data_IF_011186252593
#
_entry.id   IF_011186252593
#
_cell.length_a   1.000
_cell.length_b   1.000
_cell.length_c   1.000
_cell.angle_alpha   90.00
_cell.angle_beta   90.00
_cell.angle_gamma   90.00
#
_symmetry.space_group_name_H-M   'P 1'
#
loop_
_entity.id
_entity.type
_entity.pdbx_description
1 polymer ?
#
# COMPACT_ATOMS: atom_id res chain seq x y z
N UNK A 1 6.80 -10.77 16.34
CA UNK A 1 5.42 -10.39 16.20
C UNK A 1 5.34 -11.22 14.95
N UNK A 2 4.45 -11.57 14.54
CA UNK A 2 3.45 -11.79 13.13
C UNK A 2 3.04 -10.75 13.01
N UNK A 3 3.84 -10.33 11.32
CA UNK A 3 3.29 -9.58 10.34
C UNK A 3 3.04 -9.62 9.21
N UNK A 4 1.45 -9.77 9.00
CA UNK A 4 0.89 -10.89 7.20
C UNK A 4 -0.05 -10.14 6.63
N UNK A 5 0.29 -9.89 5.30
CA UNK A 5 -0.79 -9.84 4.48
C UNK A 5 -1.57 -10.79 3.69
N UNK A 6 -2.79 -10.67 3.50
CA UNK A 6 -3.84 -11.64 3.10
C UNK A 6 -4.12 -11.41 1.72
N UNK A 7 -4.13 -11.62 0.52
CA UNK A 7 -4.83 -11.15 -0.62
C UNK A 7 -5.48 -12.71 -1.29
N UNK A 8 -6.59 -12.31 -1.63
CA UNK A 8 -6.99 -13.49 -3.15
C UNK A 8 -7.25 -12.89 -4.42
N UNK A 9 -7.17 -12.96 -5.80
CA UNK A 9 -7.33 -12.73 -6.78
C UNK A 9 -8.92 -14.09 -6.85
N UNK A 10 -9.92 -13.53 -6.96
CA UNK A 10 -11.18 -14.37 -7.16
C UNK A 10 -11.41 -15.13 -8.36
N UNK A 11 -10.91 -14.43 -9.51
CA UNK A 11 -10.82 -15.23 -11.13
C UNK A 11 -9.50 -15.05 -11.96
N UNK A 12 -9.30 -15.26 -12.71
CA UNK A 12 -8.60 -15.33 -14.17
C UNK A 12 -8.36 -13.58 -14.08
N UNK A 13 -7.39 -13.09 -14.17
CA UNK A 13 -7.21 -11.87 -14.31
C UNK A 13 -7.30 -11.78 -15.96
N UNK A 14 -7.77 -11.18 -16.89
CA UNK A 14 -7.30 -10.85 -18.28
C UNK A 14 -5.70 -10.67 -18.89
N UNK A 15 -5.38 -10.74 -19.78
CA UNK A 15 -3.79 -11.06 -19.82
C UNK A 15 -3.39 -9.51 -20.35
N UNK A 16 -4.16 -8.69 -20.76
CA UNK A 16 -4.04 -7.05 -20.92
C UNK A 16 -3.37 -6.65 -19.46
N UNK A 17 -4.19 -6.88 -18.66
CA UNK A 17 -3.99 -6.31 -17.30
C UNK A 17 -2.90 -6.96 -16.34
N UNK A 18 -3.05 -8.27 -16.55
CA UNK A 18 -1.70 -8.98 -16.25
C UNK A 18 -0.41 -8.32 -16.65
N UNK A 19 -0.47 -7.73 -17.72
CA UNK A 19 0.99 -7.32 -18.51
C UNK A 19 0.91 -5.79 -17.68
N UNK A 20 0.30 -5.26 -17.63
CA UNK A 20 0.00 -3.99 -17.61
C UNK A 20 0.67 -4.00 -15.94
N UNK A 21 0.11 -5.42 -14.93
CA UNK A 21 0.71 -5.13 -13.54
C UNK A 21 2.02 -5.40 -13.25
N UNK A 22 2.45 -6.17 -14.21
CA UNK A 22 4.15 -6.97 -14.51
C UNK A 22 4.62 -5.64 -14.79
N UNK A 23 4.27 -4.70 -16.01
CA UNK A 23 5.41 -3.64 -16.32
C UNK A 23 5.40 -2.57 -14.73
N UNK A 24 4.81 -2.10 -14.58
CA UNK A 24 4.50 -1.61 -12.86
C UNK A 24 5.30 -2.19 -12.16
N UNK A 25 5.59 -3.76 -11.46
CA UNK A 25 5.80 -4.10 -10.74
C UNK A 25 7.50 -4.12 -11.03
N UNK A 26 7.93 -4.54 -12.06
CA UNK A 26 9.55 -4.31 -12.86
C UNK A 26 9.64 -2.47 -12.58
N UNK A 27 8.56 -1.57 -12.97
CA UNK A 27 9.23 -0.44 -12.16
C UNK A 27 9.42 -0.32 -10.74
N UNK A 28 8.97 -0.88 -9.58
CA UNK A 28 8.89 -1.42 -8.36
C UNK A 28 10.50 -1.65 -7.95
N UNK A 29 10.82 -3.01 -9.00
CA UNK A 29 11.75 -3.70 -8.95
C UNK A 29 13.07 -2.61 -9.36
N UNK A 30 12.94 -1.82 -10.37
CA UNK A 30 13.80 -0.95 -10.98
C UNK A 30 14.11 0.10 -9.57
N UNK A 31 13.09 0.77 -8.75
CA UNK A 31 13.33 1.87 -7.60
C UNK A 31 13.16 1.66 -6.44
N UNK A 32 13.47 0.38 -6.28
CA UNK A 32 13.60 -0.29 -4.64
C UNK A 32 13.62 1.20 -3.67
N UNK A 33 13.25 1.17 -2.66
CA UNK A 33 13.99 2.41 -1.14
C UNK A 33 14.98 2.50 -1.33
N UNK A 34 16.28 2.84 -0.83
CA UNK A 34 17.92 2.61 -0.11
C UNK A 34 17.31 2.04 1.26
N UNK A 35 18.56 1.60 1.65
CA UNK A 35 18.75 1.19 2.78
C UNK A 35 18.41 2.84 3.92
N UNK A 36 19.25 3.59 3.62
CA UNK A 36 18.48 4.66 5.10
C UNK A 36 17.22 5.24 4.39
N UNK A 37 16.43 5.42 3.40
CA UNK A 37 15.13 5.42 3.30
C UNK A 37 13.87 4.53 3.56
N UNK A 38 14.60 3.14 3.62
CA UNK A 38 13.88 1.75 4.75
C UNK A 38 13.78 2.32 6.20
N UNK A 39 15.29 2.51 6.78
CA UNK A 39 15.51 2.82 7.81
C UNK A 39 14.56 4.07 7.99
N UNK A 40 14.26 5.20 7.51
CA UNK A 40 13.71 5.98 7.94
C UNK A 40 12.03 5.90 8.10
N UNK A 41 11.58 4.81 7.21
CA UNK A 41 10.26 4.00 7.36
C UNK A 41 9.91 2.97 8.86
N UNK A 42 11.25 2.70 9.54
CA UNK A 42 11.30 1.76 10.74
C UNK A 42 11.42 0.24 10.34
N UNK A 43 12.27 0.28 9.10
CA UNK A 43 12.87 -1.04 9.02
C UNK A 43 14.25 -1.05 9.09
N UNK A 44 14.81 -2.66 9.36
CA UNK A 44 16.14 -2.91 9.63
C UNK A 44 16.68 -2.32 7.99
N UNK A 45 18.26 -2.31 9.11
CA UNK A 45 19.34 -1.49 7.66
C UNK A 45 19.82 -3.27 6.67
N UNK A 46 19.52 -2.60 5.58
CA UNK A 46 19.58 -4.02 4.57
C UNK A 46 21.35 -3.63 3.77
N UNK A 47 21.97 -4.75 3.89
CA UNK A 47 23.57 -4.42 3.47
C UNK A 47 22.80 -5.26 2.16
N UNK A 48 23.41 -4.88 0.55
CA UNK A 48 23.01 -4.99 -0.55
C UNK A 48 21.68 -4.84 -0.80
N UNK A 49 21.40 -6.04 -1.68
CA UNK A 49 20.23 -6.18 -2.34
C UNK A 49 18.65 -6.09 -1.53
N UNK A 50 17.32 -5.56 -1.55
CA UNK A 50 16.52 -5.55 -0.86
C UNK A 50 15.96 -7.01 -1.17
N UNK A 51 15.84 -7.20 -2.71
CA UNK A 51 14.51 -8.14 -2.89
C UNK A 51 15.82 -9.37 -3.49
N UNK A 52 15.77 -10.42 -3.26
CA UNK A 52 15.59 -12.04 -3.96
C UNK A 52 14.75 -12.53 -4.59
N UNK A 53 15.21 -13.58 -5.09
CA UNK A 53 14.52 -14.71 -5.59
C UNK A 53 13.72 -15.18 -4.74
N UNK A 54 12.46 -16.34 -4.85
CA UNK A 54 11.68 -16.70 -4.31
C UNK A 54 12.38 -17.93 -3.04
N UNK A 55 13.83 -18.24 -3.26
CA UNK A 55 14.35 -18.86 -2.41
C UNK A 55 15.15 -18.05 -1.27
N UNK A 56 15.13 -16.64 -1.20
CA UNK A 56 16.02 -15.47 -0.81
C UNK A 56 17.27 -15.73 -1.23
N UNK A 57 17.38 -16.01 -2.65
CA UNK A 57 18.83 -16.08 -3.04
C UNK A 57 18.85 -15.24 -4.39
N UNK A 58 18.18 -15.70 -5.33
CA UNK A 58 18.66 -15.54 -6.76
C UNK A 58 18.05 -13.91 -7.20
N UNK A 59 17.82 -13.72 -8.17
CA UNK A 59 17.01 -12.50 -8.63
C UNK A 59 15.31 -12.78 -8.64
N UNK A 60 14.65 -11.77 -7.89
CA UNK A 60 12.84 -12.02 -7.86
C UNK A 60 12.99 -12.08 -9.53
N UNK A 61 11.46 -12.75 -9.21
CA UNK A 61 10.45 -13.49 -10.51
C UNK A 61 9.42 -12.44 -10.89
N UNK A 62 9.39 -11.95 -12.14
CA UNK A 62 8.31 -11.14 -12.55
C UNK A 62 7.91 -11.69 -14.31
N UNK A 63 6.98 -12.18 -14.63
CA UNK A 63 7.10 -12.65 -15.85
C UNK A 63 5.28 -13.31 -15.92
N UNK A 64 4.73 -13.37 -17.09
CA UNK A 64 3.45 -13.98 -17.32
C UNK A 64 2.85 -15.14 -16.75
N UNK A 65 3.44 -15.90 -15.97
CA UNK A 65 3.19 -16.98 -15.18
C UNK A 65 3.11 -16.62 -13.67
N UNK A 66 4.05 -15.41 -12.76
CA UNK A 66 4.36 -15.42 -11.55
C UNK A 66 4.88 -14.02 -11.60
N UNK A 67 4.40 -13.53 -10.16
CA UNK A 67 5.13 -12.36 -9.31
C UNK A 67 5.87 -13.00 -8.55
N UNK A 68 6.98 -13.26 -8.00
CA UNK A 68 7.37 -13.84 -6.80
C UNK A 68 8.89 -13.39 -6.24
N UNK A 69 9.11 -13.35 -5.56
CA UNK A 69 10.26 -12.81 -4.61
C UNK A 69 10.32 -13.00 -2.93
N UNK A 70 11.56 -12.78 -2.24
CA UNK A 70 11.34 -12.83 -0.86
C UNK A 70 12.89 -11.35 -0.32
N UNK A 71 13.30 -11.79 1.07
CA UNK A 71 14.32 -10.93 1.43
C UNK A 71 15.66 -11.71 1.47
N UNK A 72 16.59 -11.49 1.65
CA UNK A 72 18.15 -11.96 1.50
C UNK A 72 18.09 -12.80 2.49
N UNK A 73 18.00 -14.08 2.40
CA UNK A 73 17.99 -15.28 3.24
C UNK A 73 19.25 -15.38 3.41
N UNK A 74 20.68 -14.73 3.24
CA UNK A 74 21.75 -14.90 3.67
C UNK A 74 22.35 -14.29 4.83
N UNK A 75 20.82 -13.39 4.91
CA UNK A 75 21.23 -11.94 6.06
C UNK A 75 20.30 -12.37 7.21
N UNK A 76 19.60 -13.67 6.97
CA UNK A 76 18.67 -13.48 7.64
C UNK A 76 17.06 -12.53 7.38
N UNK A 77 17.13 -11.96 6.34
CA UNK A 77 15.86 -10.67 5.71
C UNK A 77 15.20 -11.32 5.48
N UNK A 78 14.97 -12.76 4.96
CA UNK A 78 14.16 -13.22 4.00
C UNK A 78 12.66 -13.66 5.45
N UNK A 79 11.72 -14.25 4.81
CA UNK A 79 10.70 -14.64 5.54
C UNK A 79 9.94 -15.92 4.53
N UNK A 80 8.30 -15.60 4.94
CA UNK A 80 7.57 -16.55 3.67
C UNK A 80 7.32 -15.62 1.97
N UNK A 81 7.60 -16.35 1.51
CA UNK A 81 8.18 -16.28 0.16
C UNK A 81 6.84 -15.17 -0.24
N UNK A 82 6.66 -13.78 -1.23
CA UNK A 82 5.35 -13.35 -1.94
C UNK A 82 5.49 -14.04 -3.36
N UNK A 83 4.24 -14.48 -3.28
CA UNK A 83 4.07 -14.89 -4.65
C UNK A 83 2.61 -14.50 -4.90
N UNK A 84 2.50 -14.05 -6.32
CA UNK A 84 0.78 -13.57 -6.84
C UNK A 84 0.64 -14.29 -8.49
N UNK A 85 -0.18 -14.93 -8.63
CA UNK A 85 -0.40 -16.23 -10.18
C UNK A 85 -1.34 -15.50 -10.50
N UNK A 86 -1.37 -15.28 -12.00
CA UNK A 86 -2.74 -14.81 -13.31
C UNK A 86 -3.59 -15.81 -12.94
N UNK A 87 -3.97 -16.59 -11.49
CA UNK A 87 -5.48 -17.50 -11.98
C UNK A 87 -6.16 -16.98 -10.64
N UNK A 88 -7.29 -17.30 -10.51
CA UNK A 88 -7.93 -17.95 -8.93
C UNK A 88 -6.72 -18.58 -8.49
N UNK A 89 -6.42 -17.40 -6.67
CA UNK A 89 -5.65 -17.84 -5.74
C UNK A 89 -6.37 -17.32 -4.40
N UNK A 90 -6.33 -17.96 -3.15
CA UNK A 90 -6.31 -17.10 -2.33
C UNK A 90 -5.24 -17.36 -1.30
N UNK A 91 -3.98 -16.46 -0.84
CA UNK A 91 -3.23 -16.90 -0.13
C UNK A 91 -2.69 -15.58 0.85
N UNK A 92 -1.53 -15.94 1.37
CA UNK A 92 -1.25 -14.75 2.69
C UNK A 92 0.29 -14.84 2.43
N UNK A 93 1.25 -13.94 2.53
CA UNK A 93 2.61 -13.36 2.68
C UNK A 93 2.72 -13.11 4.56
N UNK A 94 3.48 -14.04 5.84
CA UNK A 94 4.10 -13.28 6.28
C UNK A 94 5.41 -12.89 6.43
N UNK A 95 5.53 -11.79 6.44
CA UNK A 95 7.20 -10.75 6.11
C UNK A 95 7.68 -10.83 7.73
N UNK A 96 6.80 -10.66 8.40
CA UNK A 96 7.59 -10.48 9.72
C UNK A 96 8.36 -9.05 10.33
N UNK A 97 7.89 -8.21 9.31
CA UNK A 97 7.94 -6.69 8.89
C UNK A 97 10.11 -6.87 8.81
N UNK A 98 9.76 -7.98 8.18
CA UNK A 98 11.65 -7.73 7.72
C UNK A 98 11.14 -6.53 6.51
N UNK A 99 12.49 -6.18 6.23
CA UNK A 99 12.81 -5.13 5.03
C UNK A 99 12.02 -5.36 3.62
N UNK A 100 11.70 -6.90 3.04
CA UNK A 100 11.26 -6.87 1.95
C UNK A 100 9.75 -6.84 2.09
N UNK A 101 9.28 -6.76 3.25
CA UNK A 101 7.94 -6.17 3.42
C UNK A 101 7.11 -5.29 2.77
N UNK A 102 8.14 -3.95 2.84
CA UNK A 102 7.93 -2.68 2.21
C UNK A 102 7.21 -3.08 0.15
N UNK A 103 7.78 -4.38 -0.24
CA UNK A 103 8.05 -4.43 -1.58
C UNK A 103 6.54 -5.34 -2.00
N UNK A 104 6.29 -6.06 -0.74
CA UNK A 104 5.22 -6.84 -0.41
C UNK A 104 4.06 -6.00 -0.70
N UNK A 105 3.79 -4.51 0.09
CA UNK A 105 2.69 -3.65 0.52
C UNK A 105 2.62 -3.29 -1.09
N UNK A 106 4.17 -2.49 -1.31
CA UNK A 106 3.69 -1.94 -2.96
C UNK A 106 3.34 -2.72 -3.61
N UNK A 107 3.65 -4.26 -4.67
CA UNK A 107 3.23 -5.16 -5.16
C UNK A 107 1.47 -5.46 -4.96
N UNK A 108 1.24 -5.03 -3.59
CA UNK A 108 -0.26 -5.71 -3.30
C UNK A 108 -1.42 -4.03 -3.61
N UNK A 109 -0.45 -2.76 -3.44
CA UNK A 109 -0.88 -1.64 -3.81
C UNK A 109 -1.62 -1.73 -5.36
N UNK A 110 -0.03 -2.27 -6.17
CA UNK A 110 0.05 -2.17 -7.85
C UNK A 110 -1.19 -3.16 -8.09
N UNK A 111 -1.05 -4.40 -7.75
CA UNK A 111 -1.30 -5.45 -7.94
C UNK A 111 -3.82 -4.83 -7.53
N UNK A 112 -3.55 -4.37 -7.04
CA UNK A 112 -5.14 -3.79 -6.31
C UNK A 112 -5.42 -3.16 -7.61
N UNK A 113 -4.32 -1.73 -7.91
CA UNK A 113 -5.25 -0.84 -9.07
C UNK A 113 -5.18 -1.40 -10.38
N UNK A 114 -4.13 -2.09 -10.79
CA UNK A 114 -4.11 -2.89 -11.91
C UNK A 114 -5.74 -3.79 -11.92
N UNK A 115 -6.44 -4.40 -10.51
CA UNK A 115 -7.18 -5.68 -10.67
C UNK A 115 -8.55 -5.26 -9.75
N UNK A 116 -8.58 -3.95 -9.70
CA UNK A 116 -9.91 -3.55 -8.86
C UNK A 116 -11.10 -5.01 -7.90
N UNK A 117 -11.79 -5.39 -9.09
CA UNK A 117 -12.79 -5.61 -8.99
C UNK A 117 -12.57 -7.26 -8.57
N UNK A 118 -10.90 -7.78 -8.54
CA UNK A 118 -10.88 -9.19 -8.50
C UNK A 118 -9.86 -9.63 -7.67
N UNK A 119 -9.20 -8.28 -7.19
CA UNK A 119 -8.03 -8.72 -6.09
C UNK A 119 -8.54 -7.83 -4.58
N UNK A 120 -8.46 -8.68 -3.81
CA UNK A 120 -8.85 -8.49 -2.25
C UNK A 120 -7.89 -8.32 -1.56
N UNK A 121 -7.44 -7.46 -0.71
CA UNK A 121 -5.96 -7.14 0.47
C UNK A 121 -6.53 -6.90 1.94
N UNK A 122 -5.87 -7.82 2.58
CA UNK A 122 -5.96 -7.07 4.31
C UNK A 122 -4.68 -7.62 4.81
N UNK A 123 -4.57 -6.93 5.98
CA UNK A 123 -3.49 -7.08 6.09
C UNK A 123 -3.70 -6.72 8.15
N UNK A 124 -2.58 -7.21 8.89
CA UNK A 124 -2.40 -6.97 10.19
C UNK A 124 -1.93 -5.50 10.33
N UNK A 125 -1.51 -4.85 9.28
CA UNK A 125 -0.92 -3.38 9.42
C UNK A 125 -1.83 -2.83 8.95
N UNK A 126 -2.05 -0.54 9.21
CA UNK A 126 -3.01 -0.21 9.45
C UNK A 126 -2.72 1.03 8.23
N UNK A 127 -3.46 1.77 8.06
CA UNK A 127 -2.95 2.93 7.00
C UNK A 127 -1.58 3.92 7.45
N UNK A 128 -1.34 3.47 8.76
CA UNK A 128 0.06 4.56 9.21
C UNK A 128 1.28 3.35 8.73
N UNK A 129 1.06 2.13 8.63
CA UNK A 129 1.66 1.32 7.70
C UNK A 129 1.95 1.56 6.31
N UNK A 130 1.04 1.37 6.08
CA UNK A 130 0.77 1.22 4.49
C UNK A 130 0.54 2.64 3.43
N UNK A 131 0.40 3.82 4.44
CA UNK A 131 0.37 5.23 3.11
C UNK A 131 1.95 6.10 3.37
N UNK A 132 2.78 5.21 3.82
CA UNK A 132 4.25 5.79 3.57
C UNK A 132 4.78 4.78 2.26
N UNK A 133 4.16 3.58 1.91
CA UNK A 133 4.35 2.73 0.89
C UNK A 133 4.32 3.59 -0.13
N UNK A 134 2.45 3.49 0.16
CA UNK A 134 1.06 4.13 -1.20
C UNK A 134 2.56 5.74 -1.77
N UNK A 135 2.56 6.86 -0.68
CA UNK A 135 3.38 7.89 -1.26
C UNK A 135 4.42 7.23 -2.16
N UNK A 136 5.08 6.84 -1.41
CA UNK A 136 6.33 5.71 -2.77
C UNK A 136 5.90 5.30 -3.73
N UNK A 137 4.77 4.84 -4.26
CA UNK A 137 4.39 4.29 -5.26
C UNK A 137 4.00 5.13 -6.19
N UNK A 138 2.82 6.25 -5.69
CA UNK A 138 2.64 7.30 -6.25
C UNK A 138 3.85 8.28 -6.81
N UNK A 139 5.69 8.05 -6.36
CA UNK A 139 6.33 8.74 -6.63
C UNK A 139 6.62 8.14 -8.12
N UNK A 140 7.08 6.96 -7.81
CA UNK A 140 8.05 5.73 -8.47
C UNK A 140 7.30 4.94 -9.44
N UNK A 141 5.78 4.56 -9.29
CA UNK A 141 5.45 3.23 -10.39
C UNK A 141 3.93 4.05 -10.86
N UNK A 142 3.14 4.54 -9.67
CA UNK A 142 1.30 4.60 -10.47
C UNK A 142 1.14 5.95 -9.32
N UNK A 143 1.34 7.35 -10.14
CA UNK A 143 0.42 8.49 -9.05
C UNK A 143 -0.87 8.44 -8.76
N UNK A 144 -1.62 7.92 -9.25
CA UNK A 144 -3.22 7.78 -9.01
C UNK A 144 -3.57 6.86 -8.14
N UNK A 145 -2.24 5.83 -7.84
CA UNK A 145 -2.68 4.68 -6.80
C UNK A 145 -3.31 5.19 -5.17
N UNK A 146 -4.49 4.24 -5.09
CA UNK A 146 -5.09 3.98 -3.74
C UNK A 146 -4.88 2.97 -3.10
N UNK A 147 -5.35 2.80 -2.00
CA UNK A 147 -5.12 1.77 -1.06
C UNK A 147 -5.86 0.43 -1.53
N UNK A 148 -5.99 -0.51 -0.77
CA UNK A 148 -6.75 -1.60 -0.98
C UNK A 148 -8.00 -1.14 -0.28
N UNK A 149 -9.07 -0.92 -0.16
CA UNK A 149 -10.23 -0.83 1.34
C UNK A 149 -10.29 -1.69 2.11
N UNK A 150 -9.84 -2.87 1.81
CA UNK A 150 -9.39 -4.07 3.02
C UNK A 150 -8.22 -3.55 4.17
N UNK A 151 -7.47 -2.47 3.85
CA UNK A 151 -6.55 -1.69 4.75
C UNK A 151 -7.26 -1.16 6.04
N UNK A 152 -7.22 -1.28 7.42
CA UNK A 152 -8.09 -1.26 8.42
C UNK A 152 -6.86 0.70 8.32
N UNK A 153 -7.79 1.71 8.96
CA UNK A 153 -7.62 2.93 9.38
C UNK A 153 -6.81 2.75 11.09
N UNK A 154 -5.58 3.61 10.96
CA UNK A 154 -5.12 3.09 11.88
C UNK A 154 -6.28 3.93 13.24
N UNK A 155 -6.03 3.47 14.38
CA UNK A 155 -6.69 3.67 15.86
C UNK A 155 -5.87 4.82 16.36
N UNK A 156 -6.83 6.12 16.04
CA UNK A 156 -6.27 6.80 16.55
C UNK A 156 -6.22 7.23 18.43
N UNK A 157 -4.81 6.96 19.08
CA UNK A 157 -5.20 6.58 20.61
C UNK A 157 -6.20 7.96 21.04
N UNK A 158 -7.43 7.10 21.27
CA UNK A 158 -8.37 7.89 22.32
C UNK A 158 -8.06 8.74 23.77
N UNK A 159 -7.62 9.60 23.21
CA UNK A 159 -7.20 11.28 24.25
C UNK A 159 -8.18 10.95 25.34
N UNK A 160 -8.42 10.11 26.38
CA UNK A 160 -9.09 9.89 27.97
C UNK A 160 -8.54 10.92 28.20
N UNK A 161 -8.95 11.96 28.33
CA UNK A 161 -8.33 13.42 29.13
C UNK A 161 -8.75 14.46 28.17
N UNK A 162 -10.31 14.81 29.25
CA UNK A 162 -10.59 16.04 29.08
C UNK A 162 -11.55 16.87 27.90
N UNK A 163 -12.84 16.73 28.48
CA UNK A 163 -13.66 17.53 27.38
C UNK A 163 -13.55 18.82 27.58
N UNK A 164 -12.71 19.14 26.02
CA UNK A 164 -12.60 20.85 26.11
C UNK A 164 -12.59 20.34 24.17
N UNK A 165 -13.66 20.74 23.47
CA UNK A 165 -13.72 21.13 22.09
C UNK A 165 -12.73 22.54 22.13
N UNK A 166 -12.15 22.49 21.02
CA UNK A 166 -11.33 24.05 20.59
C UNK A 166 -12.21 24.82 20.54
N UNK A 167 -12.28 25.74 21.15
CA UNK A 167 -13.58 27.28 20.92
C UNK A 167 -12.97 27.56 19.19
N UNK A 168 -12.41 27.48 18.87
CA UNK A 168 -11.75 28.29 17.51
C UNK A 168 -12.90 27.44 16.39
N UNK A 169 -13.16 25.59 16.71
CA UNK A 169 -13.52 25.42 15.34
C UNK A 169 -15.45 25.73 15.72
N UNK A 170 -16.03 26.51 16.88
CA UNK A 170 -17.14 26.38 16.64
C UNK A 170 -17.35 28.07 16.55
N UNK A 171 -15.87 29.29 16.84
CA UNK A 171 -16.64 30.21 16.01
C UNK A 171 -16.09 29.80 14.67
N UNK A 172 -15.31 29.14 14.46
CA UNK A 172 -15.56 28.99 12.17
C UNK A 172 -16.90 28.79 11.76
N UNK A 173 -17.32 27.63 12.38
CA UNK A 173 -18.93 27.26 12.25
C UNK A 173 -19.80 28.58 12.25
N UNK A 174 -20.16 28.87 13.37
CA UNK A 174 -20.77 30.50 13.60
C UNK A 174 -20.44 31.47 12.72
N UNK A 175 -19.46 31.25 12.25
CA UNK A 175 -19.20 32.57 10.60
C UNK A 175 -19.42 31.85 9.57
N UNK A 176 -19.53 30.61 9.39
CA UNK A 176 -20.25 30.38 7.80
C UNK A 176 -21.80 30.28 8.09
N UNK A 177 -22.79 30.79 9.02
CA UNK A 177 -23.97 30.80 9.19
C UNK A 177 -24.24 32.15 8.42
N UNK A 178 -23.68 33.10 8.22
CA UNK A 178 -23.29 34.75 7.98
C UNK A 178 -23.78 35.09 6.20
N UNK A 179 -23.56 34.08 5.68
CA UNK A 179 -23.41 34.24 4.31
C UNK A 179 -24.39 34.00 3.49
N UNK A 180 -25.58 34.33 4.16
CA UNK A 180 -27.14 33.79 2.29
C UNK A 180 -26.89 35.16 1.62
N UNK A 181 -26.74 34.66 0.62
CA UNK A 181 -27.04 36.22 -0.39
C UNK A 181 -28.16 36.00 -1.14
N UNK A 182 -29.00 37.33 -0.14
CA UNK A 182 -30.45 37.99 -0.73
C UNK A 182 -30.40 37.82 -1.94
N UNK A 183 -31.10 37.18 -2.73
CA UNK A 183 -31.83 37.08 -4.32
C UNK A 183 -32.25 38.12 -4.05
N UNK A 184 -31.87 39.45 -4.73
CA UNK A 184 -32.74 40.81 -5.17
C UNK A 184 -33.41 40.27 -6.70
N UNK A 185 -34.75 40.81 -6.44
CA UNK A 185 -35.60 40.81 -7.56
C UNK A 185 -35.03 41.53 -9.04
N UNK A 186 -35.01 40.82 -9.85
CA UNK A 186 -35.13 41.22 -11.13
C UNK A 186 -36.27 41.80 -11.74
N UNK A 187 -37.30 42.57 -12.07
CA UNK A 187 -38.05 42.59 -12.84
C UNK A 187 -37.74 43.09 -14.14
N UNK A 188 -38.59 42.49 -14.99
CA UNK A 188 -38.55 43.01 -16.39
C UNK A 188 -38.76 44.29 -16.87
N UNK A 189 -38.36 44.53 -17.82
CA UNK A 189 -39.41 46.04 -18.55
C UNK A 189 -38.33 46.13 -19.68
#
# INVERSE_FOLDING_TARGET
>A
MSYTHYFEITKKPHQGFWAELMFDVEKLFMNLPTSDELSQLGYDVVHGRLLHGPMGDKKPVCNTQRISFNGNAAEEMDHETFTLLPKKMDDYCKTARKPYDFAVCAALIIAYNHLPDIVLVTSDGDTDDWNPVLNWVHQYVLPDAILPPGIKAAILPSNSGSSEQPKELKSFLDNLKCTEPTIGDFYFS
#
